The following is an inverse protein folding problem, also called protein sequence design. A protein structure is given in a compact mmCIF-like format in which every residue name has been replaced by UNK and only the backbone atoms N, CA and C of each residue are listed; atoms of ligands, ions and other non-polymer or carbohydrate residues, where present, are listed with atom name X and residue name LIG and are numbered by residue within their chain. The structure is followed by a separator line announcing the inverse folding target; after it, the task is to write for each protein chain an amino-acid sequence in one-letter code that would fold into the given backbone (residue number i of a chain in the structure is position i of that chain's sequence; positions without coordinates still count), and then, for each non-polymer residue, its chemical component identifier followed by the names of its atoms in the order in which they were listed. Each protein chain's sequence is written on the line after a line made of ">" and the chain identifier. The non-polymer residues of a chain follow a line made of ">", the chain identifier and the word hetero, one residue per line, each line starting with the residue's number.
data_IF_415436207318
#
_entry.id   IF_415436207318
#
_cell.length_a   1.000
_cell.length_b   1.000
_cell.length_c   1.000
_cell.angle_alpha   90.00
_cell.angle_beta   90.00
_cell.angle_gamma   90.00
#
_symmetry.space_group_name_H-M   'P 1'
#
loop_
_entity.id
_entity.type
_entity.pdbx_description
1 polymer ?
#
# COMPACT_ATOMS: atom_id res chain seq x y z
N UNK A 1 5.45 -45.34 13.79
CA UNK A 1 5.09 -43.87 13.52
C UNK A 1 5.47 -42.84 14.04
N UNK A 2 7.04 -43.03 15.17
CA UNK A 2 7.80 -42.22 15.04
C UNK A 2 8.22 -40.98 13.88
N UNK A 3 8.94 -42.04 12.83
CA UNK A 3 9.67 -41.73 11.77
C UNK A 3 8.63 -40.74 10.83
N UNK A 4 7.54 -40.83 10.56
CA UNK A 4 6.55 -40.25 9.73
C UNK A 4 6.15 -39.04 10.86
N UNK A 5 5.97 -38.62 12.32
CA UNK A 5 6.00 -37.83 12.77
C UNK A 5 7.29 -36.70 13.27
N UNK A 6 8.18 -37.16 12.86
CA UNK A 6 9.85 -36.32 13.00
C UNK A 6 9.60 -35.54 11.11
N UNK A 7 8.88 -36.43 10.15
CA UNK A 7 9.23 -36.43 8.91
C UNK A 7 8.28 -34.96 8.96
N UNK A 8 7.05 -34.75 9.01
CA UNK A 8 6.18 -33.88 8.93
C UNK A 8 6.53 -32.51 9.93
N UNK A 9 7.35 -32.73 11.07
CA UNK A 9 7.59 -31.59 11.63
C UNK A 9 9.16 -30.79 10.91
N UNK A 10 9.93 -31.98 10.45
CA UNK A 10 10.41 -31.23 9.32
C UNK A 10 9.78 -30.47 8.61
N UNK A 11 9.27 -31.16 7.80
CA UNK A 11 8.43 -30.27 6.93
C UNK A 11 7.99 -29.32 6.89
N UNK A 12 7.18 -29.71 8.25
CA UNK A 12 6.71 -28.07 8.26
C UNK A 12 7.43 -26.52 9.01
N UNK A 13 8.71 -26.93 9.19
CA UNK A 13 9.87 -26.02 9.75
C UNK A 13 10.43 -25.48 8.09
N UNK A 14 10.59 -26.21 7.85
CA UNK A 14 10.76 -26.10 5.77
C UNK A 14 10.15 -24.75 5.48
N UNK A 15 8.80 -25.00 5.10
CA UNK A 15 7.63 -24.00 4.50
C UNK A 15 7.53 -23.06 5.93
N UNK A 16 8.16 -22.89 6.85
CA UNK A 16 7.74 -21.86 7.83
C UNK A 16 9.07 -20.85 7.39
N UNK A 17 10.71 -21.96 7.31
CA UNK A 17 11.15 -20.67 6.84
C UNK A 17 11.65 -20.28 5.31
N UNK A 18 10.75 -20.76 4.31
CA UNK A 18 10.68 -20.28 3.65
C UNK A 18 9.69 -19.33 3.29
N UNK A 19 8.32 -19.04 4.01
CA UNK A 19 7.57 -18.35 4.14
C UNK A 19 8.16 -17.51 4.95
N UNK A 20 9.05 -16.96 6.01
CA UNK A 20 9.96 -16.09 6.95
C UNK A 20 10.60 -15.12 5.56
N UNK A 21 11.40 -16.27 4.86
CA UNK A 21 12.53 -15.57 3.86
C UNK A 21 11.59 -15.03 2.83
N UNK A 22 10.79 -15.85 2.59
CA UNK A 22 9.98 -14.52 1.33
C UNK A 22 8.95 -13.25 1.93
N UNK A 23 8.53 -13.34 3.38
CA UNK A 23 8.49 -11.89 4.08
C UNK A 23 9.25 -10.80 4.25
N UNK A 24 10.41 -11.50 4.38
CA UNK A 24 12.00 -10.28 4.30
C UNK A 24 12.27 -9.90 2.97
N UNK A 25 12.54 -10.72 2.17
CA UNK A 25 12.23 -10.16 0.51
C UNK A 25 11.64 -9.42 0.30
N UNK A 26 9.98 -9.06 0.54
CA UNK A 26 9.02 -8.33 0.19
C UNK A 26 8.82 -7.01 1.05
N UNK A 27 9.53 -7.33 1.79
CA UNK A 27 9.82 -5.98 3.31
C UNK A 27 10.75 -5.36 2.36
N UNK A 28 11.96 -5.72 2.18
CA UNK A 28 13.19 -5.12 1.95
C UNK A 28 12.92 -4.14 0.77
N UNK A 29 11.88 -4.95 -0.63
CA UNK A 29 11.39 -4.53 -1.73
C UNK A 29 10.23 -3.31 -1.47
N UNK A 30 9.35 -3.36 -0.60
CA UNK A 30 8.91 -2.54 -0.28
C UNK A 30 8.95 -0.78 0.22
N UNK A 31 10.30 -1.08 1.30
CA UNK A 31 11.28 -0.41 1.44
C UNK A 31 11.99 0.42 0.87
N UNK A 32 12.64 -0.37 -0.56
CA UNK A 32 13.38 0.34 -1.48
C UNK A 32 12.36 1.28 -2.90
N UNK A 33 11.22 1.04 -2.55
CA UNK A 33 10.29 1.02 -3.37
C UNK A 33 9.44 2.58 -2.81
N UNK A 34 9.16 2.31 -1.12
CA UNK A 34 9.17 3.51 -0.11
C UNK A 34 10.05 4.57 -0.87
N UNK A 35 11.75 4.14 -0.37
CA UNK A 35 12.36 5.19 -0.66
C UNK A 35 12.46 5.86 -2.00
N UNK A 36 12.60 5.30 -2.98
CA UNK A 36 12.19 5.51 -4.82
C UNK A 36 10.87 6.91 -4.98
N UNK A 37 10.16 6.42 -4.09
CA UNK A 37 8.98 6.95 -4.17
C UNK A 37 8.95 8.35 -3.45
N UNK A 38 9.42 8.56 -2.21
CA UNK A 38 10.51 9.76 -1.53
C UNK A 38 11.06 10.96 -2.22
N UNK A 39 11.82 9.75 -2.75
CA UNK A 39 12.87 10.46 -3.87
C UNK A 39 12.71 11.45 -4.96
N UNK A 40 11.64 10.89 -5.20
CA UNK A 40 11.04 11.79 -6.36
C UNK A 40 9.92 13.05 -5.57
N UNK A 41 10.09 13.09 -4.65
CA UNK A 41 9.27 14.31 -3.38
C UNK A 41 7.59 14.21 -4.10
N UNK A 42 7.11 13.07 -3.43
CA UNK A 42 5.48 13.32 -4.05
C UNK A 42 4.98 14.37 -2.98
N UNK A 43 4.11 14.94 -3.80
CA UNK A 43 3.07 15.90 -3.23
C UNK A 43 2.66 15.25 -1.94
N UNK A 44 2.51 16.09 -0.83
CA UNK A 44 1.90 16.32 0.68
C UNK A 44 0.40 16.57 0.34
N UNK A 45 -0.93 15.61 0.62
CA UNK A 45 -2.15 16.50 0.98
C UNK A 45 -2.63 16.36 2.03
N UNK A 46 -2.86 17.55 2.89
CA UNK A 46 -3.13 17.64 4.18
C UNK A 46 -4.89 17.45 4.52
N UNK A 47 -5.52 17.75 3.03
CA UNK A 47 -7.46 17.61 3.30
C UNK A 47 -7.41 19.26 2.89
N UNK A 48 -8.93 19.32 3.56
CA UNK A 48 -9.77 20.59 3.10
C UNK A 48 -10.33 20.21 1.97
N UNK A 49 -11.47 21.09 2.13
CA UNK A 49 -12.63 21.39 0.98
C UNK A 49 -11.88 22.09 -0.41
N UNK A 50 -10.80 21.35 -1.11
CA UNK A 50 -10.29 22.07 -2.15
C UNK A 50 -10.24 20.82 -3.52
N UNK A 51 -11.29 20.85 -4.21
CA UNK A 51 -11.41 20.27 -5.67
C UNK A 51 -10.56 19.83 -6.28
N UNK A 52 -9.81 21.31 -7.08
CA UNK A 52 -8.76 21.29 -7.76
C UNK A 52 -7.65 21.26 -6.61
N UNK A 53 -7.27 21.75 -6.00
CA UNK A 53 -5.91 20.60 -5.14
C UNK A 53 -5.80 19.13 -4.92
N UNK A 54 -7.30 18.74 -4.99
CA UNK A 54 -7.13 17.30 -4.74
C UNK A 54 -6.97 16.74 -6.33
N UNK A 55 -7.73 17.44 -7.18
CA UNK A 55 -6.99 16.79 -8.40
C UNK A 55 -5.81 16.88 -9.18
N UNK A 56 -5.46 17.95 -8.72
CA UNK A 56 -3.98 18.17 -8.89
C UNK A 56 -2.87 17.14 -7.90
N UNK A 57 -3.01 17.30 -6.57
CA UNK A 57 -2.03 15.94 -6.00
C UNK A 57 -2.37 15.08 -6.78
N UNK A 58 -3.46 14.10 -6.96
CA UNK A 58 -3.51 13.27 -8.03
C UNK A 58 -2.95 12.78 -9.33
N UNK A 59 -2.95 13.87 -9.72
CA UNK A 59 -1.97 14.16 -11.06
C UNK A 59 -0.92 13.81 -10.94
N UNK A 60 -0.54 14.77 -9.47
CA UNK A 60 1.24 14.73 -8.99
C UNK A 60 2.12 13.36 -8.69
N UNK A 61 0.83 12.64 -7.95
CA UNK A 61 1.47 11.31 -7.87
C UNK A 61 0.75 9.79 -8.65
N UNK A 62 0.09 10.40 -10.20
CA UNK A 62 0.32 9.20 -10.68
C UNK A 62 1.28 9.40 -11.56
N UNK A 63 1.63 10.65 -12.16
CA UNK A 63 2.84 10.87 -12.89
C UNK A 63 4.24 9.89 -12.31
N UNK A 64 4.31 10.05 -10.69
CA UNK A 64 5.16 9.52 -10.11
C UNK A 64 5.25 7.89 -10.30
N UNK A 65 4.08 7.61 -9.79
CA UNK A 65 3.81 6.24 -10.35
C UNK A 65 3.72 5.60 -11.66
N UNK A 66 3.69 6.32 -12.68
CA UNK A 66 3.80 5.67 -13.98
C UNK A 66 5.55 6.30 -14.37
N UNK A 67 6.31 7.15 -13.37
CA UNK A 67 7.71 6.89 -13.55
C UNK A 67 8.28 5.71 -13.25
N UNK A 68 8.37 4.92 -12.29
CA UNK A 68 7.94 4.10 -11.27
C UNK A 68 7.78 2.33 -11.43
N UNK A 69 6.68 2.65 -12.64
CA UNK A 69 6.05 1.65 -13.01
C UNK A 69 5.45 1.02 -11.64
N UNK A 70 4.52 1.78 -11.01
CA UNK A 70 3.94 0.86 -9.91
C UNK A 70 2.87 -0.06 -10.10
N UNK A 71 2.97 -1.12 -9.49
CA UNK A 71 1.78 -1.85 -9.24
C UNK A 71 0.18 -1.23 -8.82
N UNK A 72 -0.92 -1.65 -9.28
CA UNK A 72 -1.84 -1.08 -8.41
C UNK A 72 -1.62 -1.66 -6.72
N UNK A 73 -1.25 -2.57 -7.03
CA UNK A 73 -1.29 -3.09 -5.40
C UNK A 73 -0.32 -1.83 -4.23
N UNK A 74 0.36 -1.35 -4.85
CA UNK A 74 1.52 -0.71 -4.27
C UNK A 74 1.19 0.94 -4.01
N UNK A 75 0.19 1.19 -5.44
CA UNK A 75 -0.23 2.74 -5.49
C UNK A 75 -0.91 3.15 -4.36
N UNK A 76 -1.82 2.29 -3.46
CA UNK A 76 -2.81 2.59 -3.16
C UNK A 76 -1.68 2.90 -1.49
N UNK A 77 -1.12 2.11 -1.18
CA UNK A 77 0.20 2.11 -0.18
C UNK A 77 0.87 3.24 -0.32
N UNK A 78 1.52 3.57 -1.45
CA UNK A 78 2.58 5.09 -1.55
C UNK A 78 1.59 6.27 -0.88
N UNK A 79 0.35 6.06 -1.85
CA UNK A 79 -0.44 7.38 -1.92
C UNK A 79 -1.01 7.67 -0.31
N UNK A 80 -1.21 6.47 0.35
CA UNK A 80 -2.26 6.87 1.49
C UNK A 80 -0.71 7.52 2.52
N UNK A 81 0.45 6.73 2.03
CA UNK A 81 1.56 7.57 2.87
C UNK A 81 1.88 8.92 3.00
N UNK A 82 1.57 10.14 1.77
CA UNK A 82 1.24 10.85 1.40
C UNK A 82 0.37 11.81 2.18
N UNK A 83 -0.77 11.45 2.41
CA UNK A 83 -1.39 11.90 3.45
C UNK A 83 -1.33 12.80 4.40
N UNK A 84 -1.51 13.71 5.14
CA UNK A 84 -1.34 14.19 6.54
C UNK A 84 -2.43 14.85 7.11
N UNK A 85 -2.11 15.79 8.05
CA UNK A 85 -3.61 15.91 9.16
C UNK A 85 -4.98 15.35 8.31
N UNK A 86 -5.89 16.21 8.33
CA UNK A 86 -7.21 15.79 7.65
C UNK A 86 -7.35 14.68 7.06
N UNK A 87 -6.89 14.52 5.87
CA UNK A 87 -6.41 13.07 4.83
C UNK A 87 -5.97 12.29 5.72
N UNK A 88 -5.02 11.66 6.43
CA UNK A 88 -4.67 10.96 7.16
C UNK A 88 -6.23 10.17 8.21
N UNK A 89 -6.23 10.97 8.56
CA UNK A 89 -7.39 10.07 9.92
C UNK A 89 -8.52 9.91 8.82
N UNK A 90 -9.06 10.96 7.90
CA UNK A 90 -9.98 10.41 6.99
C UNK A 90 -9.89 8.76 6.10
N UNK A 91 -8.20 8.72 5.43
CA UNK A 91 -7.61 7.56 5.08
C UNK A 91 -7.43 6.33 5.69
N UNK A 92 -7.35 6.69 7.25
CA UNK A 92 -7.53 5.22 8.24
C UNK A 92 -8.58 4.82 8.21
N UNK A 93 -9.63 5.68 8.17
CA UNK A 93 -11.21 5.33 8.27
C UNK A 93 -11.99 4.81 6.73
N UNK A 94 -11.49 5.26 5.69
CA UNK A 94 -12.22 4.77 5.07
C UNK A 94 -11.09 3.95 4.18
N UNK A 95 -10.09 3.36 4.28
CA UNK A 95 -9.34 2.00 4.35
C UNK A 95 -10.01 0.81 5.04
N UNK A 96 -10.01 1.14 6.21
CA UNK A 96 -11.32 0.23 7.21
C UNK A 96 -12.75 -0.24 6.65
N UNK A 97 -13.55 0.43 6.02
CA UNK A 97 -15.08 0.47 5.08
C UNK A 97 -14.32 0.07 3.42
N UNK A 98 -13.58 0.16 2.88
CA UNK A 98 -12.98 -0.31 2.06
C UNK A 98 -12.82 -1.63 1.87
N UNK A 99 -11.68 -2.58 3.23
CA UNK A 99 -11.10 -3.35 3.07
C UNK A 99 -11.95 -4.52 3.50
N UNK A 100 -13.49 -4.47 4.10
CA UNK A 100 -14.32 -5.59 4.52
C UNK A 100 -14.71 -6.46 3.47
N UNK A 101 -14.63 -7.56 4.11
CA UNK A 101 -15.03 -8.64 3.47
C UNK A 101 -13.66 -9.39 2.81
N UNK A 102 -12.48 -9.05 2.95
CA UNK A 102 -10.76 -9.04 1.99
C UNK A 102 -11.13 -8.84 0.46
N UNK A 103 -12.17 -7.78 0.24
CA UNK A 103 -11.77 -7.19 -0.90
C UNK A 103 -10.59 -6.20 -1.10
N UNK A 104 -10.05 -6.52 -1.95
CA UNK A 104 -8.83 -5.81 -2.46
C UNK A 104 -9.19 -4.07 -2.64
N UNK A 105 -8.18 -3.48 -2.07
CA UNK A 105 -8.18 -1.88 -2.37
C UNK A 105 -7.04 -1.81 -3.48
N UNK A 106 -8.14 -1.05 -4.30
CA UNK A 106 -7.98 -0.93 -5.74
C UNK A 106 -7.16 0.64 -5.57
N UNK A 107 -6.25 1.41 -6.77
CA UNK A 107 -6.20 2.67 -7.16
C UNK A 107 -7.07 3.41 -7.35
N UNK A 108 -8.21 2.49 -8.02
CA UNK A 108 -9.58 3.38 -8.55
C UNK A 108 -10.14 3.55 -7.88
N UNK A 109 -10.21 2.32 -7.00
CA UNK A 109 -11.04 2.69 -5.48
C UNK A 109 -11.08 3.72 -4.81
N UNK A 110 -9.79 3.99 -4.00
CA UNK A 110 -9.40 5.14 -3.80
C UNK A 110 -9.81 6.34 -4.22
N UNK A 111 -9.36 6.84 -5.66
CA UNK A 111 -9.40 7.87 -6.23
C UNK A 111 -10.76 8.36 -6.13
N UNK A 112 -11.42 7.16 -6.58
CA UNK A 112 -13.38 7.58 -6.45
C UNK A 112 -13.45 8.37 -4.77
N UNK A 113 -13.23 7.32 -3.85
CA UNK A 113 -13.70 7.63 -2.82
C UNK A 113 -12.86 9.04 -2.44
N UNK A 114 -11.20 9.33 -2.58
CA UNK A 114 -10.74 10.82 -2.65
C UNK A 114 -11.65 11.80 -2.91
N UNK A 115 -11.77 11.91 -4.20
CA UNK A 115 -12.63 13.10 -5.07
C UNK A 115 -13.89 13.49 -4.77
N UNK A 116 -14.68 11.81 -3.84
CA UNK A 116 -16.08 12.16 -3.55
C UNK A 116 -15.31 12.65 -1.97
N UNK A 117 -14.53 13.30 -1.55
CA UNK A 117 -14.63 13.84 -0.11
C UNK A 117 -13.78 14.89 -0.12
N UNK A 118 -12.65 15.05 -0.89
CA UNK A 118 -12.31 16.48 -1.18
C UNK A 118 -12.12 16.60 -2.70
#
# INVERSE_FOLDING_TARGET
>A
MELMANAMAQEAVSRTADRVAQEARRGGEDELRLERFMNNKPPIFKGGYDPDGAQTWLEGIERIFGAMRCQDEHRVLLGGYVLHDEADHWWGNAKQRLEVDGAILTWARFKREFLTKY
#
